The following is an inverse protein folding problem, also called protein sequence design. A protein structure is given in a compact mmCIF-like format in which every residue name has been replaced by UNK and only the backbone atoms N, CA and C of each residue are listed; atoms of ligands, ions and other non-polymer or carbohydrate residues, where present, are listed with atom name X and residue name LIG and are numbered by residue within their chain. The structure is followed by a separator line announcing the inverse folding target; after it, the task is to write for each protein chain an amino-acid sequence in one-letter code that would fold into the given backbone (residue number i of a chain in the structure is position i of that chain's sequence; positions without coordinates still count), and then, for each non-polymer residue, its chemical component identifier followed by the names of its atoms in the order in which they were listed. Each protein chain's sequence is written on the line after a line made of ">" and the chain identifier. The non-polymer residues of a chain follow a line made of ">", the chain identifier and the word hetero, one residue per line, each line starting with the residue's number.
data_IF_062365329636
#
_entry.id   IF_062365329636
#
_cell.length_a   1.000
_cell.length_b   1.000
_cell.length_c   1.000
_cell.angle_alpha   90.00
_cell.angle_beta   90.00
_cell.angle_gamma   90.00
#
_symmetry.space_group_name_H-M   'P 1'
#
loop_
_entity.id
_entity.type
_entity.pdbx_description
1 polymer ?
#
# COMPACT_ATOMS: atom_id res chain seq x y z
N UNK A 1 14.43 21.66 9.35
CA UNK A 1 15.51 20.46 9.31
C UNK A 1 15.51 19.60 7.48
N UNK A 2 16.27 19.05 7.32
CA UNK A 2 16.05 18.33 6.05
C UNK A 2 16.23 16.87 6.45
N UNK A 3 15.45 16.03 5.86
CA UNK A 3 15.45 14.83 6.06
C UNK A 3 14.60 14.51 4.44
N UNK A 4 14.67 12.85 4.07
CA UNK A 4 13.55 12.31 3.29
C UNK A 4 13.21 11.34 4.04
N UNK A 5 11.50 11.29 3.83
CA UNK A 5 10.71 9.71 3.76
C UNK A 5 10.04 9.12 3.03
N UNK A 6 10.25 7.72 3.61
CA UNK A 6 10.48 6.31 2.14
C UNK A 6 9.81 5.48 2.84
N UNK A 7 8.85 4.70 1.71
CA UNK A 7 7.92 3.61 1.85
C UNK A 7 8.45 2.85 0.26
N UNK A 8 8.30 1.32 0.57
CA UNK A 8 8.47 0.17 -0.21
C UNK A 8 6.91 -0.72 -0.24
N UNK A 9 7.04 -1.02 -1.88
CA UNK A 9 5.94 -2.20 -1.77
C UNK A 9 6.68 -3.40 -2.03
N UNK A 10 6.01 -4.59 -1.93
CA UNK A 10 7.00 -5.55 -2.47
C UNK A 10 6.07 -6.55 -3.05
N UNK A 11 6.66 -7.28 -4.25
CA UNK A 11 5.17 -8.15 -5.02
C UNK A 11 5.19 -9.22 -4.55
N UNK A 12 5.87 -9.57 -3.69
CA UNK A 12 5.72 -10.72 -2.64
C UNK A 12 5.65 -11.03 -1.36
N UNK A 13 5.49 -11.96 -0.74
CA UNK A 13 5.71 -12.01 0.60
C UNK A 13 7.42 -12.14 1.17
N UNK A 14 8.12 -12.29 -0.09
CA UNK A 14 9.76 -12.70 0.47
C UNK A 14 10.16 -11.46 0.58
N UNK A 15 11.35 -11.40 1.26
CA UNK A 15 12.10 -10.34 2.20
C UNK A 15 12.89 -9.61 0.49
N UNK A 16 12.56 -8.48 0.44
CA UNK A 16 13.37 -8.12 -0.09
C UNK A 16 13.07 -8.09 -2.03
N UNK A 17 12.02 -8.16 -2.48
CA UNK A 17 11.35 -8.72 -3.26
C UNK A 17 10.48 -7.11 -3.84
N UNK A 18 11.02 -6.10 -3.58
CA UNK A 18 10.68 -4.94 -4.03
C UNK A 18 10.45 -4.42 -5.09
N UNK A 19 8.96 -3.80 -5.47
CA UNK A 19 8.58 -4.06 -7.01
C UNK A 19 7.78 -1.88 -6.79
N UNK A 20 7.64 -1.56 -5.94
CA UNK A 20 7.82 -0.33 -5.90
C UNK A 20 8.73 0.92 -5.05
N UNK A 21 8.60 1.89 -5.27
CA UNK A 21 9.68 3.09 -4.36
C UNK A 21 8.96 4.57 -4.51
N UNK A 22 8.65 5.01 -3.10
CA UNK A 22 8.03 6.22 -3.16
C UNK A 22 8.86 6.72 -1.62
N UNK A 23 9.43 8.19 -2.32
CA UNK A 23 9.93 9.04 -1.47
C UNK A 23 9.75 10.93 -1.99
N UNK A 24 9.92 11.12 -0.41
CA UNK A 24 9.37 12.78 -0.27
C UNK A 24 10.80 13.28 0.43
N UNK A 25 11.51 14.20 -0.22
CA UNK A 25 12.15 15.09 0.55
C UNK A 25 11.85 16.48 1.20
N UNK A 26 12.05 16.50 2.99
CA UNK A 26 11.87 17.57 3.27
C UNK A 26 12.54 18.82 3.33
N UNK A 27 12.27 19.66 3.23
CA UNK A 27 13.36 20.55 3.88
C UNK A 27 12.45 22.07 4.33
N UNK A 28 12.95 22.27 5.64
CA UNK A 28 12.26 23.23 6.34
C UNK A 28 10.85 23.37 6.18
N UNK A 29 10.23 22.09 6.40
CA UNK A 29 8.55 22.19 6.85
C UNK A 29 8.04 22.03 5.41
N UNK A 30 9.14 22.17 4.26
CA UNK A 30 8.01 21.77 2.91
C UNK A 30 8.68 20.97 2.11
N UNK A 31 7.81 19.99 1.35
CA UNK A 31 8.12 19.65 0.34
C UNK A 31 8.77 19.84 -0.76
N UNK A 32 9.68 19.89 -0.53
CA UNK A 32 11.06 19.95 -2.24
C UNK A 32 11.60 19.25 -3.35
N UNK A 33 11.07 17.98 -2.93
CA UNK A 33 11.45 16.92 -4.04
C UNK A 33 10.44 16.13 -3.86
N UNK A 34 10.44 14.99 -4.24
CA UNK A 34 9.92 13.91 -4.58
C UNK A 34 10.19 12.78 -5.97
N UNK A 35 10.08 11.35 -5.59
CA UNK A 35 10.09 10.25 -6.27
C UNK A 35 9.34 9.24 -6.30
N UNK A 36 8.82 8.74 -7.17
CA UNK A 36 8.01 7.19 -7.13
C UNK A 36 8.56 6.65 -8.74
N UNK A 37 8.63 5.55 -8.23
CA UNK A 37 9.06 4.44 -9.44
C UNK A 37 8.76 3.15 -9.07
N UNK A 38 8.52 2.28 -10.20
CA UNK A 38 8.13 1.00 -10.35
C UNK A 38 9.59 0.27 -10.08
N UNK A 39 9.46 -0.98 -10.08
CA UNK A 39 10.52 -1.90 -9.80
C UNK A 39 10.96 -3.30 -10.53
N UNK A 40 11.52 -3.63 -10.76
CA UNK A 40 11.22 -4.87 -11.48
C UNK A 40 11.64 -5.63 -10.20
N UNK A 41 10.63 -6.99 -10.03
CA UNK A 41 10.81 -7.59 -8.81
C UNK A 41 11.62 -8.51 -9.05
N UNK A 42 12.86 -9.04 -8.42
CA UNK A 42 13.56 -10.53 -8.53
C UNK A 42 12.92 -11.33 -8.66
N UNK A 43 12.06 -11.97 -7.98
CA UNK A 43 10.90 -12.65 -8.45
C UNK A 43 9.68 -12.09 -9.11
N UNK A 44 10.03 -12.79 -10.56
CA UNK A 44 8.89 -12.34 -11.22
C UNK A 44 7.14 -12.63 -11.16
N UNK A 45 6.64 -12.21 -9.87
CA UNK A 45 5.64 -12.87 -9.59
C UNK A 45 5.01 -11.96 -8.90
N UNK A 46 3.65 -11.61 -8.65
CA UNK A 46 2.40 -11.32 -7.61
C UNK A 46 2.17 -11.74 -6.62
N UNK A 47 2.08 -11.51 -5.36
CA UNK A 47 1.37 -12.42 -4.41
C UNK A 47 -0.04 -12.44 -4.30
N UNK A 48 -0.84 -12.81 -3.99
CA UNK A 48 -2.66 -12.39 -4.56
C UNK A 48 -2.69 -11.27 -4.01
N UNK A 49 -2.03 -11.00 -2.72
CA UNK A 49 -2.94 -9.42 -1.59
C UNK A 49 -2.31 -8.92 -2.63
N UNK A 50 -1.00 -8.33 -3.41
CA UNK A 50 -0.53 -7.74 -4.36
C UNK A 50 -1.56 -7.71 -5.36
N UNK A 51 -1.77 -8.43 -6.42
CA UNK A 51 -2.29 -8.45 -7.42
C UNK A 51 -3.94 -7.63 -7.03
N UNK A 52 -4.59 -7.60 -5.74
CA UNK A 52 -6.07 -7.11 -5.54
C UNK A 52 -5.59 -6.00 -4.84
N UNK A 53 -4.42 -5.49 -4.39
CA UNK A 53 -3.96 -4.12 -3.31
C UNK A 53 -3.77 -3.12 -4.80
N UNK A 54 -2.72 -3.23 -5.52
CA UNK A 54 -1.92 -2.69 -6.12
C UNK A 54 -3.10 -1.81 -7.42
N UNK A 55 -2.55 -0.66 -7.68
CA UNK A 55 -3.34 0.20 -9.09
C UNK A 55 -2.61 -0.35 -10.45
N UNK A 56 -1.14 -1.08 -10.38
CA UNK A 56 -0.42 -1.47 -11.23
C UNK A 56 -0.50 -3.21 -11.57
N UNK A 57 0.19 -4.28 -12.69
CA UNK A 57 0.11 -5.27 -13.05
C UNK A 57 1.56 -5.44 -12.61
N UNK A 58 1.63 -7.23 -12.91
CA UNK A 58 2.90 -7.52 -12.66
C UNK A 58 3.23 -7.25 -14.48
N UNK A 59 2.96 -7.43 -15.30
CA UNK A 59 3.03 -6.99 -16.60
C UNK A 59 3.87 -5.44 -16.58
N UNK A 60 3.60 -4.57 -15.82
CA UNK A 60 3.77 -3.16 -15.70
C UNK A 60 5.32 -3.07 -14.94
N UNK A 61 5.29 -3.40 -13.63
CA UNK A 61 6.61 -3.92 -12.52
C UNK A 61 7.66 -4.77 -13.84
N UNK A 62 7.30 -6.05 -14.58
CA UNK A 62 8.54 -6.41 -15.67
C UNK A 62 8.98 -5.57 -16.50
N UNK A 63 8.41 -4.36 -16.86
CA UNK A 63 8.70 -3.08 -17.81
C UNK A 63 9.76 -2.17 -17.09
N UNK A 64 9.57 -2.10 -15.49
CA UNK A 64 10.42 -0.97 -14.42
C UNK A 64 11.74 -1.19 -14.70
N UNK A 65 12.44 -0.36 -14.47
CA UNK A 65 14.06 -0.31 -14.13
C UNK A 65 14.29 -1.49 -13.08
N UNK A 66 15.70 -2.17 -12.60
CA UNK A 66 15.77 -2.88 -12.11
C UNK A 66 15.81 -2.15 -10.64
N UNK A 67 16.18 -2.47 -9.46
CA UNK A 67 16.03 -2.27 -8.15
C UNK A 67 17.68 -1.40 -8.35
N UNK A 68 19.19 -1.38 -8.60
CA UNK A 68 20.18 -0.53 -8.24
C UNK A 68 19.95 0.64 -9.31
N UNK A 69 19.11 0.38 -10.42
CA UNK A 69 18.75 1.52 -11.16
C UNK A 69 18.15 2.51 -10.80
N UNK A 70 17.11 2.45 -9.88
CA UNK A 70 15.89 2.54 -9.32
C UNK A 70 16.84 3.49 -7.80
N UNK A 71 17.51 2.65 -7.27
CA UNK A 71 18.14 3.16 -6.06
C UNK A 71 19.10 4.41 -6.38
N UNK A 72 20.15 4.19 -6.97
CA UNK A 72 20.48 5.52 -7.27
C UNK A 72 19.78 6.87 -7.57
N UNK A 73 18.71 6.88 -8.03
CA UNK A 73 17.91 7.84 -8.39
C UNK A 73 17.30 8.75 -6.93
N UNK A 74 17.07 7.53 -6.15
CA UNK A 74 16.57 7.55 -4.78
C UNK A 74 17.59 7.94 -3.92
N UNK A 75 18.97 7.71 -4.06
CA UNK A 75 20.24 7.94 -3.59
C UNK A 75 20.82 9.30 -3.70
N UNK A 76 20.14 9.81 -5.34
CA UNK A 76 20.78 11.58 -5.59
C UNK A 76 19.59 12.14 -5.46
N UNK A 77 18.70 11.85 -4.88
CA UNK A 77 17.51 12.42 -4.15
C UNK A 77 17.85 12.89 -2.80
N UNK A 78 17.79 12.33 -2.30
CA UNK A 78 17.89 11.77 -0.55
C UNK A 78 19.24 12.85 -0.27
N UNK A 79 20.34 12.35 -0.80
CA UNK A 79 21.91 13.02 -0.70
C UNK A 79 22.07 12.18 0.63
N UNK A 80 22.64 13.71 1.90
CA UNK A 80 23.29 13.19 2.42
C UNK A 80 22.31 12.71 3.68
N UNK A 81 20.78 13.47 3.47
CA UNK A 81 20.09 13.60 4.27
C UNK A 81 19.29 11.89 5.00
N UNK A 82 18.99 12.30 6.40
CA UNK A 82 18.39 11.07 6.96
C UNK A 82 17.11 10.56 6.34
N UNK A 83 17.19 9.09 6.66
CA UNK A 83 15.63 8.79 6.22
C UNK A 83 14.48 8.54 7.51
N UNK A 84 13.35 8.94 7.32
CA UNK A 84 12.44 8.17 7.56
C UNK A 84 11.47 7.26 7.28
N UNK A 85 10.91 6.02 7.96
CA UNK A 85 10.04 5.08 7.46
C UNK A 85 9.13 4.78 8.25
N UNK A 86 7.94 4.14 8.43
CA UNK A 86 7.19 3.86 9.42
C UNK A 86 7.49 2.17 9.05
N UNK A 87 7.52 1.85 10.64
CA UNK A 87 8.60 0.74 11.50
C UNK A 87 9.68 0.52 10.53
N UNK A 88 10.93 1.05 10.25
CA UNK A 88 11.74 1.51 9.96
C UNK A 88 12.73 0.20 9.67
N UNK A 89 13.03 -0.13 10.77
CA UNK A 89 13.82 -1.01 11.47
C UNK A 89 13.29 -2.70 11.04
N UNK A 90 12.29 -2.76 10.51
CA UNK A 90 11.55 -4.10 10.61
C UNK A 90 11.30 -4.31 9.12
N UNK A 91 10.67 -3.19 8.77
CA UNK A 91 10.33 -3.09 7.55
C UNK A 91 11.21 -2.83 6.13
N UNK A 92 11.44 -1.73 6.07
CA UNK A 92 12.39 -1.16 4.88
C UNK A 92 13.60 -1.17 5.07
N UNK A 93 14.09 -1.24 6.26
CA UNK A 93 15.65 -1.84 6.69
C UNK A 93 15.77 -3.37 6.31
N UNK A 94 14.99 -3.72 6.47
CA UNK A 94 15.38 -5.20 6.04
C UNK A 94 14.64 -5.92 4.68
N UNK A 95 14.01 -5.39 3.91
CA UNK A 95 13.77 -5.56 2.70
C UNK A 95 15.00 -4.97 1.67
N UNK A 96 15.51 -3.41 2.06
CA UNK A 96 16.58 -2.79 1.49
C UNK A 96 17.72 -3.93 1.52
N UNK A 97 18.35 -4.40 3.00
CA UNK A 97 18.97 -5.21 3.25
C UNK A 97 19.06 -6.23 2.35
N UNK A 98 17.55 -7.36 2.33
CA UNK A 98 17.55 -8.36 1.57
C UNK A 98 18.18 -7.84 0.00
N UNK A 99 17.95 -6.97 -0.64
CA UNK A 99 17.60 -6.49 -1.94
C UNK A 99 19.16 -5.98 -1.94
N UNK A 100 19.42 -5.00 -1.31
CA UNK A 100 21.09 -4.56 -1.46
C UNK A 100 22.35 -6.10 -1.28
N UNK A 101 21.60 -6.84 -0.70
CA UNK A 101 22.42 -8.41 -0.51
C UNK A 101 22.34 -8.97 -2.29
N UNK A 102 21.53 -9.10 -2.35
CA UNK A 102 21.02 -9.92 -3.46
C UNK A 102 21.64 -9.11 -4.69
N UNK A 103 21.63 -7.85 -5.11
CA UNK A 103 22.16 -6.94 -6.04
C UNK A 103 23.86 -6.71 -6.23
N UNK A 104 24.39 -7.13 -5.25
CA UNK A 104 25.63 -7.03 -4.49
C UNK A 104 26.25 -5.24 -4.40
N UNK A 105 24.98 -4.49 -3.78
CA UNK A 105 25.18 -2.84 -3.11
C UNK A 105 25.49 -3.17 -1.74
N UNK A 106 26.48 -2.12 -1.47
CA UNK A 106 26.88 -1.99 -0.21
C UNK A 106 26.31 -1.44 0.96
N UNK A 107 25.08 -2.46 1.66
CA UNK A 107 24.53 -1.95 2.65
C UNK A 107 25.23 -0.59 3.92
N UNK A 108 26.69 -0.52 3.72
CA UNK A 108 27.19 0.12 4.96
C UNK A 108 27.09 1.58 4.12
N UNK A 109 27.41 1.72 2.78
CA UNK A 109 27.29 3.23 2.22
C UNK A 109 25.61 3.48 2.14
N UNK A 110 24.55 2.88 2.95
CA UNK A 110 23.21 3.45 2.61
C UNK A 110 22.89 4.19 3.47
N UNK A 111 21.56 4.39 4.20
CA UNK A 111 21.29 5.83 4.40
C UNK A 111 20.93 5.56 5.31
N UNK A 112 21.04 6.21 6.94
CA UNK A 112 20.70 6.27 8.26
C UNK A 112 19.13 6.29 7.87
N UNK A 113 18.01 5.13 8.83
CA UNK A 113 16.72 5.27 9.04
C UNK A 113 16.64 5.69 10.42
N UNK A 114 15.47 6.48 10.14
CA UNK A 114 14.23 6.71 11.49
C UNK A 114 13.17 6.20 11.57
N UNK A 115 12.47 5.29 12.50
CA UNK A 115 11.42 5.29 12.88
C UNK A 115 10.25 5.45 13.08
N UNK A 116 9.49 6.31 11.92
CA UNK A 116 7.72 7.31 12.66
C UNK A 116 6.85 6.88 13.56
N UNK A 117 7.04 4.77 13.25
CA UNK A 117 6.18 4.24 14.04
C UNK A 117 7.01 4.68 15.99
N UNK A 118 8.15 4.36 15.64
CA UNK A 118 8.58 4.83 17.51
C UNK A 118 8.23 5.87 17.92
N UNK A 119 8.35 6.93 16.66
CA UNK A 119 8.26 8.77 17.10
C UNK A 119 6.85 8.76 17.31
N UNK A 120 6.21 8.45 16.76
CA UNK A 120 4.57 8.37 17.32
C UNK A 120 4.09 7.24 18.49
N UNK A 121 4.31 6.41 18.74
CA UNK A 121 4.20 6.17 19.57
C UNK A 121 4.76 6.41 20.99
N UNK A 122 5.83 7.70 20.90
CA UNK A 122 6.95 7.77 22.46
C UNK A 122 6.16 9.01 22.15
N UNK A 123 5.40 10.02 21.13
CA UNK A 123 5.01 11.23 21.62
C UNK A 123 3.48 11.15 21.62
N UNK A 124 2.65 10.61 21.01
CA UNK A 124 1.26 10.27 21.21
C UNK A 124 0.70 8.59 21.79
N UNK A 125 1.32 8.78 23.37
CA UNK A 125 0.89 7.72 23.91
C UNK A 125 -0.32 7.57 24.20
N UNK A 126 -1.40 8.17 24.14
CA UNK A 126 -3.10 8.13 24.28
C UNK A 126 -3.81 7.91 23.10
N UNK A 127 -2.80 7.67 21.92
CA UNK A 127 -3.55 7.06 21.22
C UNK A 127 -3.42 5.59 21.38
N UNK A 128 -4.71 4.94 21.21
CA UNK A 128 -4.99 3.16 20.65
C UNK A 128 -4.13 2.19 20.46
N UNK A 129 -3.25 2.70 18.58
CA UNK A 129 -2.85 2.38 17.77
C UNK A 129 -2.18 3.72 17.18
N UNK A 130 -0.79 3.12 16.57
CA UNK A 130 0.25 4.42 16.00
C UNK A 130 0.50 3.32 14.36
N UNK A 131 -0.25 2.45 13.91
CA UNK A 131 -0.05 2.38 12.09
C UNK A 131 -0.20 3.65 11.83
N UNK A 132 0.29 3.46 10.66
CA UNK A 132 0.40 4.43 9.78
C UNK A 132 -1.43 5.20 9.49
N UNK A 133 -2.15 4.04 9.01
CA UNK A 133 -3.48 4.54 8.79
C UNK A 133 -4.47 4.99 10.00
N UNK A 134 -3.83 4.58 11.32
CA UNK A 134 -4.60 5.07 12.41
C UNK A 134 -4.43 6.62 13.00
N UNK A 135 -2.79 6.89 12.63
CA UNK A 135 -2.18 8.11 12.62
C UNK A 135 -2.51 8.98 12.06
N UNK A 136 -2.45 8.83 10.44
CA UNK A 136 -3.35 9.57 9.55
C UNK A 136 -4.86 10.14 9.75
N UNK A 137 -5.73 8.89 10.17
CA UNK A 137 -7.18 9.15 10.32
C UNK A 137 -7.27 9.67 11.63
N UNK A 138 -6.49 10.17 12.85
CA UNK A 138 -6.60 10.74 13.80
C UNK A 138 -6.67 11.87 13.83
N UNK A 139 -5.47 12.63 12.68
CA UNK A 139 -5.19 14.01 12.05
C UNK A 139 -5.79 14.52 10.84
N UNK A 140 -6.55 13.20 10.49
CA UNK A 140 -7.14 13.37 9.76
C UNK A 140 -6.42 13.77 8.10
N UNK A 141 -5.32 13.38 7.92
CA UNK A 141 -4.58 13.65 6.73
C UNK A 141 -4.72 12.32 5.98
N UNK A 142 -4.57 12.88 4.29
CA UNK A 142 -5.38 12.10 3.45
C UNK A 142 -4.20 11.20 3.23
N UNK A 143 -4.81 9.66 3.07
CA UNK A 143 -3.92 8.89 2.76
C UNK A 143 -4.94 7.74 2.20
N UNK A 144 -3.72 7.66 0.68
CA UNK A 144 -4.04 6.70 -0.08
C UNK A 144 -2.80 5.19 0.16
N UNK A 145 -3.44 4.56 1.15
CA UNK A 145 -2.20 3.56 1.78
C UNK A 145 -2.38 2.17 0.87
N UNK A 146 -0.87 2.01 0.59
CA UNK A 146 -0.25 1.44 -0.41
C UNK A 146 0.28 1.94 -1.96
N UNK A 147 0.19 3.29 -1.79
CA UNK A 147 0.71 4.42 -2.67
C UNK A 147 2.13 4.17 -2.01
N UNK A 148 3.45 4.42 -2.19
CA UNK A 148 4.69 4.56 -1.30
C UNK A 148 4.58 5.76 -1.16
N UNK A 149 4.54 6.67 -2.25
CA UNK A 149 4.64 7.99 -2.27
C UNK A 149 3.57 8.99 -1.45
N UNK A 150 2.42 8.28 -1.21
CA UNK A 150 1.25 8.77 -0.15
C UNK A 150 1.70 8.36 1.72
N UNK A 151 2.16 7.06 1.25
CA UNK A 151 2.43 6.08 2.69
C UNK A 151 4.24 7.53 3.21
N UNK A 152 4.67 7.25 2.35
CA UNK A 152 6.28 8.35 2.46
C UNK A 152 5.78 10.13 3.07
N UNK A 153 4.62 10.95 2.44
CA UNK A 153 4.24 12.23 2.86
C UNK A 153 3.47 11.78 4.19
N UNK A 154 2.84 10.71 4.84
CA UNK A 154 2.33 10.70 6.26
C UNK A 154 3.43 10.24 7.40
N UNK A 155 4.55 9.54 6.61
CA UNK A 155 6.03 9.57 7.57
C UNK A 155 6.27 10.68 7.96
N UNK A 156 6.84 11.21 6.66
CA UNK A 156 6.85 13.06 6.88
C UNK A 156 5.92 13.77 7.61
N UNK A 157 4.66 13.82 7.45
CA UNK A 157 3.83 14.92 8.45
C UNK A 157 3.37 14.33 9.69
N UNK A 158 3.71 13.00 10.20
CA UNK A 158 4.51 12.35 11.60
C UNK A 158 5.52 13.26 11.80
N UNK A 159 6.46 13.21 11.38
CA UNK A 159 7.65 13.98 11.71
C UNK A 159 7.40 15.26 11.51
N UNK A 160 6.94 16.51 10.79
CA UNK A 160 6.80 18.03 11.05
C UNK A 160 5.76 17.81 12.41
N UNK A 161 4.17 17.43 12.44
CA UNK A 161 3.44 17.00 13.63
C UNK A 161 4.14 16.93 15.28
N UNK A 162 4.99 16.10 14.85
CA UNK A 162 5.97 16.02 16.46
C UNK A 162 6.39 17.15 16.51
N UNK A 163 7.68 17.44 15.48
CA UNK A 163 8.59 18.45 16.10
C UNK A 163 7.79 20.18 16.09
N UNK A 164 6.71 20.34 15.55
CA UNK A 164 5.49 21.12 16.05
C UNK A 164 5.65 21.87 17.20
N UNK A 165 4.75 20.33 17.90
CA UNK A 165 4.35 19.77 18.75
C UNK A 165 4.99 20.11 19.91
N UNK A 166 6.29 20.00 19.60
CA UNK A 166 7.57 20.30 20.80
C UNK A 166 8.39 21.40 19.88
N UNK A 167 7.88 22.05 19.52
CA UNK A 167 8.53 23.47 18.79
C UNK A 167 10.32 22.95 18.74
N UNK A 168 10.43 22.09 18.02
CA UNK A 168 11.78 21.74 17.60
C UNK A 168 11.97 21.94 16.23
N UNK A 169 13.19 22.62 15.73
CA UNK A 169 13.17 23.07 14.37
C UNK A 169 14.26 21.88 13.84
N UNK A 170 15.30 21.96 15.09
CA UNK A 170 16.35 21.08 14.61
C UNK A 170 16.42 19.55 14.56
N UNK A 171 17.18 18.87 13.57
CA UNK A 171 17.29 17.38 13.15
C UNK A 171 17.55 16.63 14.63
N UNK A 172 18.80 16.89 14.74
CA UNK A 172 20.03 16.59 16.20
C UNK A 172 18.97 16.76 17.62
N UNK A 173 18.32 18.16 17.94
CA UNK A 173 16.94 18.20 18.47
C UNK A 173 16.20 16.93 18.72
N UNK A 174 15.09 16.56 18.10
CA UNK A 174 14.13 16.07 17.34
C UNK A 174 14.65 14.91 17.55
N UNK A 175 16.08 14.05 17.39
CA UNK A 175 16.29 12.55 17.66
C UNK A 175 16.97 12.43 19.13
N UNK A 176 17.59 13.64 19.49
CA UNK A 176 17.99 14.07 21.10
C UNK A 176 16.68 13.58 21.66
N UNK A 177 15.58 14.67 21.90
CA UNK A 177 14.48 15.08 22.41
C UNK A 177 13.67 13.58 22.78
N UNK A 178 13.39 12.79 21.92
CA UNK A 178 12.06 11.98 21.56
C UNK A 178 13.87 10.82 21.86
N UNK A 179 14.35 10.20 22.13
CA UNK A 179 15.57 9.21 22.39
C UNK A 179 15.56 8.30 20.50
N UNK A 180 15.51 8.92 19.07
CA UNK A 180 14.52 8.34 18.38
C UNK A 180 15.98 7.50 18.16
N UNK A 181 16.04 6.38 17.85
CA UNK A 181 16.93 5.08 18.00
C UNK A 181 17.74 5.16 15.94
N UNK A 182 18.51 5.36 15.87
CA UNK A 182 19.28 4.96 14.38
C UNK A 182 18.90 4.09 13.93
N UNK A 183 18.31 3.53 13.00
CA UNK A 183 18.33 1.93 12.04
C UNK A 183 19.01 2.25 10.64
N UNK A 184 20.06 1.04 10.66
CA UNK A 184 20.97 0.66 9.21
C UNK A 184 20.61 -0.07 8.54
N UNK A 185 20.62 -0.25 7.33
CA UNK A 185 20.64 -1.46 6.48
C UNK A 185 21.14 -2.27 6.78
N UNK A 186 20.58 -3.54 7.26
CA UNK A 186 21.74 -4.64 7.75
C UNK A 186 22.08 -5.38 6.12
N UNK A 187 23.23 -5.81 6.90
CA UNK A 187 23.96 -6.83 5.48
C UNK A 187 23.52 -8.14 5.65
N UNK A 188 22.81 -9.05 4.94
CA UNK A 188 22.47 -10.28 4.99
C UNK A 188 23.59 -10.63 3.64
N UNK A 189 24.27 -12.34 4.22
CA UNK A 189 24.76 -13.19 3.48
C UNK A 189 24.39 -13.51 2.62
N UNK A 190 23.09 -13.97 2.54
CA UNK A 190 21.93 -14.81 2.21
C UNK A 190 21.20 -13.99 0.89
N UNK A 191 20.98 -14.79 -0.45
CA UNK A 191 20.58 -14.46 -1.19
C UNK A 191 19.00 -14.69 -0.98
N UNK A 192 18.45 -13.56 -1.63
CA UNK A 192 16.98 -13.68 -1.85
C UNK A 192 16.39 -15.42 -2.09
N UNK A 193 16.04 -16.13 -1.19
CA UNK A 193 15.78 -17.61 -1.42
C UNK A 193 14.57 -17.19 -2.37
N UNK A 194 14.89 -17.54 -3.35
CA UNK A 194 14.15 -17.45 -4.89
C UNK A 194 13.12 -19.29 -4.50
N UNK A 195 11.76 -19.02 -3.79
CA UNK A 195 11.32 -20.34 -3.58
C UNK A 195 11.50 -20.70 -5.43
N UNK A 196 11.82 -22.19 -5.29
CA UNK A 196 11.84 -22.32 -6.54
C UNK A 196 10.64 -21.64 -7.59
N UNK A 197 10.42 -21.47 -8.36
CA UNK A 197 9.68 -20.42 -9.58
C UNK A 197 8.61 -21.42 -9.63
N UNK A 198 7.12 -21.13 -8.90
CA UNK A 198 6.16 -21.66 -9.61
C UNK A 198 6.27 -21.51 -11.29
N UNK A 199 6.17 -22.41 -11.87
CA UNK A 199 6.39 -22.55 -13.21
C UNK A 199 5.53 -21.89 -13.68
N UNK A 200 5.64 -20.74 -14.48
CA UNK A 200 4.89 -19.64 -15.15
C UNK A 200 3.49 -18.99 -14.21
N UNK A 201 3.61 -17.68 -14.54
CA UNK A 201 2.19 -17.04 -13.99
C UNK A 201 1.43 -17.76 -13.52
N UNK A 202 1.33 -17.95 -12.37
CA UNK A 202 -0.61 -18.54 -11.81
C UNK A 202 -1.65 -18.20 -12.54
N UNK A 203 -2.28 -18.48 -13.57
CA UNK A 203 -3.30 -18.13 -14.32
C UNK A 203 -4.64 -18.28 -13.60
N UNK A 204 -6.08 -17.85 -14.27
CA UNK A 204 -7.05 -17.65 -13.21
C UNK A 204 -7.31 -19.46 -13.41
N UNK A 205 -6.76 -20.30 -13.69
CA UNK A 205 -7.13 -21.75 -13.70
C UNK A 205 -6.37 -22.54 -12.29
N UNK A 206 -5.20 -21.29 -11.60
CA UNK A 206 -4.67 -21.95 -10.82
C UNK A 206 -5.41 -21.23 -9.19
N UNK A 207 -5.98 -20.63 -9.39
CA UNK A 207 -7.13 -20.53 -8.49
C UNK A 207 -8.22 -20.60 -8.57
N UNK A 208 -8.61 -21.58 -9.24
CA UNK A 208 -10.06 -22.14 -9.46
C UNK A 208 -10.63 -22.92 -8.40
N UNK A 209 -10.02 -23.53 -7.69
CA UNK A 209 -10.03 -24.17 -6.13
C UNK A 209 -10.37 -23.21 -4.97
N UNK A 210 -10.08 -21.49 -5.23
CA UNK A 210 -10.45 -20.39 -4.16
C UNK A 210 -11.22 -19.66 -4.77
N UNK A 211 -11.95 -20.30 -6.57
CA UNK A 211 -13.03 -19.13 -6.68
C UNK A 211 -14.48 -20.18 -6.56
N UNK A 212 -15.59 -19.67 -6.13
CA UNK A 212 -16.69 -20.82 -5.81
C UNK A 212 -17.67 -19.86 -6.93
N UNK A 213 -19.14 -20.70 -7.98
CA UNK A 213 -20.12 -19.98 -8.52
C UNK A 213 -20.65 -19.64 -7.62
N UNK A 214 -21.50 -18.57 -7.54
CA UNK A 214 -22.24 -17.60 -6.46
C UNK A 214 -23.41 -17.75 -7.23
N UNK A 215 -24.08 -17.26 -6.00
CA UNK A 215 -25.79 -17.34 -5.76
C UNK A 215 -26.28 -16.02 -5.70
N UNK A 216 -27.04 -15.40 -6.18
CA UNK A 216 -27.64 -14.38 -5.31
C UNK A 216 -28.31 -15.20 -3.83
N UNK A 217 -27.81 -14.02 -2.60
CA UNK A 217 -28.20 -13.91 -1.55
C UNK A 217 -29.59 -13.53 -0.93
N UNK A 218 -29.37 -11.85 -1.35
CA UNK A 218 -30.54 -10.90 -1.14
C UNK A 218 -30.91 -10.24 -1.89
N UNK A 219 -31.95 -9.64 -2.76
CA UNK A 219 -31.89 -8.28 -3.63
C UNK A 219 -31.37 -7.06 -3.03
N UNK A 220 -30.20 -6.54 -3.90
CA UNK A 220 -30.49 -5.50 -3.30
C UNK A 220 -31.61 -4.13 -3.68
N UNK A 221 -32.23 -3.98 -2.56
CA UNK A 221 -33.64 -3.23 -2.66
C UNK A 221 -33.65 -2.00 -3.54
N UNK A 222 -32.63 -0.89 -3.43
CA UNK A 222 -32.09 -0.13 -3.76
C UNK A 222 -30.58 0.87 -4.08
N UNK A 223 -29.57 1.05 -5.36
CA UNK A 223 -28.46 1.75 -4.72
C UNK A 223 -28.93 3.07 -4.56
N UNK A 224 -28.14 3.20 -3.67
CA UNK A 224 -27.68 4.92 -3.11
C UNK A 224 -26.50 5.66 -3.03
N UNK A 225 -26.03 6.50 -3.96
CA UNK A 225 -25.19 7.42 -2.99
C UNK A 225 -24.71 7.13 -1.37
N UNK A 226 -23.11 7.04 -1.31
CA UNK A 226 -22.96 6.60 0.28
C UNK A 226 -22.60 5.29 0.35
N UNK A 227 -23.75 4.58 -0.01
CA UNK A 227 -23.34 2.86 -0.01
C UNK A 227 -22.16 2.56 -0.52
N UNK A 228 -21.49 1.28 -0.12
CA UNK A 228 -19.95 0.96 0.65
C UNK A 228 -20.35 -0.71 -0.49
N UNK A 229 -19.27 -0.59 -1.50
CA UNK A 229 -19.19 -1.65 -2.20
C UNK A 229 -18.05 -2.30 -2.10
N UNK A 230 -17.82 -3.76 -2.66
CA UNK A 230 -16.00 -4.12 -2.98
C UNK A 230 -16.91 -4.97 -4.10
N UNK A 231 -15.10 -5.41 -4.43
CA UNK A 231 -15.19 -6.16 -6.05
C UNK A 231 -14.64 -7.36 -5.99
N UNK A 232 -15.17 -8.67 -6.50
CA UNK A 232 -14.88 -9.92 -6.10
C UNK A 232 -14.70 -10.47 -7.66
N UNK A 233 -14.06 -11.29 -8.01
CA UNK A 233 -13.49 -12.51 -8.99
C UNK A 233 -12.77 -11.81 -10.43
N UNK A 234 -13.16 -10.36 -10.22
CA UNK A 234 -12.81 -9.39 -11.98
C UNK A 234 -10.84 -9.67 -11.73
N UNK A 235 -10.85 -9.38 -13.13
CA UNK A 235 -9.53 -8.94 -13.68
C UNK A 235 -9.16 -8.08 -12.90
N UNK A 236 -7.69 -7.03 -13.11
CA UNK A 236 -7.19 -5.70 -12.63
C UNK A 236 -7.81 -4.74 -13.45
N UNK A 237 -7.86 -4.93 -14.74
CA UNK A 237 -8.92 -3.86 -16.26
C UNK A 237 -10.06 -3.23 -15.13
N UNK A 238 -10.85 -4.59 -14.83
CA UNK A 238 -12.67 -4.63 -14.58
C UNK A 238 -12.78 -4.03 -13.69
N UNK A 239 -11.61 -4.43 -12.53
CA UNK A 239 -11.92 -4.21 -11.24
C UNK A 239 -11.84 -2.72 -11.07
N UNK A 240 -10.92 -1.96 -12.07
CA UNK A 240 -10.35 -0.20 -11.65
C UNK A 240 -11.61 0.49 -12.46
N UNK A 241 -12.09 -0.35 -13.43
CA UNK A 241 -12.97 0.52 -14.31
C UNK A 241 -14.19 0.64 -13.38
N UNK A 242 -14.62 -0.84 -12.62
CA UNK A 242 -15.61 -0.77 -11.92
C UNK A 242 -15.52 -0.26 -10.97
N UNK A 243 -14.91 0.16 -9.86
CA UNK A 243 -14.49 0.59 -8.90
C UNK A 243 -14.47 2.07 -9.53
N UNK A 244 -13.38 2.90 -10.51
CA UNK A 244 -14.13 4.36 -10.74
C UNK A 244 -15.21 4.77 -11.00
N UNK A 245 -15.87 3.58 -11.54
CA UNK A 245 -17.64 4.25 -12.07
C UNK A 245 -18.82 3.90 -11.05
N UNK A 246 -18.28 3.32 -9.86
CA UNK A 246 -19.32 3.35 -8.72
C UNK A 246 -19.00 4.38 -7.74
N UNK A 247 -17.21 5.20 -7.59
CA UNK A 247 -17.01 6.23 -7.12
C UNK A 247 -17.75 7.61 -7.57
N UNK A 248 -17.11 7.23 -8.79
CA UNK A 248 -18.18 8.87 -9.93
C UNK A 248 -19.77 8.76 -9.53
N UNK A 249 -20.51 7.57 -9.20
CA UNK A 249 -21.64 7.99 -8.83
C UNK A 249 -22.18 8.09 -7.22
N UNK A 250 -20.46 8.60 -6.31
CA UNK A 250 -20.94 8.82 -4.67
C UNK A 250 -21.05 7.66 -4.09
N UNK A 251 -20.56 6.08 -4.37
CA UNK A 251 -20.23 5.10 -4.05
C UNK A 251 -18.89 5.10 -3.04
N UNK A 252 -18.76 4.15 -2.40
CA UNK A 252 -17.88 3.97 -1.62
C UNK A 252 -16.88 2.69 -1.80
N UNK A 253 -16.01 2.59 -2.50
CA UNK A 253 -15.05 1.55 -2.50
C UNK A 253 -14.59 0.93 -1.48
N UNK A 254 -14.66 -0.16 -1.04
CA UNK A 254 -13.93 -1.18 0.15
C UNK A 254 -13.04 -2.12 -0.52
N UNK A 255 -12.25 -2.01 0.04
CA UNK A 255 -11.05 -3.26 -0.40
C UNK A 255 -11.28 -4.78 0.57
N UNK A 256 -12.41 -4.17 1.79
CA UNK A 256 -12.41 -5.80 3.08
C UNK A 256 -13.61 -5.58 3.08
N UNK A 257 -14.59 -7.03 3.58
CA UNK A 257 -15.83 -6.97 3.73
C UNK A 257 -15.74 -6.84 5.27
N UNK A 258 -14.78 -6.29 5.90
CA UNK A 258 -14.42 -6.49 7.26
C UNK A 258 -14.57 -4.66 7.82
N UNK A 259 -15.79 -4.64 8.34
CA UNK A 259 -16.16 -3.33 8.74
C UNK A 259 -17.13 -2.84 7.95
N UNK A 260 -18.13 -3.55 7.39
CA UNK A 260 -19.40 -3.40 6.69
C UNK A 260 -19.45 -2.67 5.49
N UNK A 261 -19.91 -3.64 4.74
CA UNK A 261 -20.39 -3.06 2.94
C UNK A 261 -22.33 -3.28 2.77
N UNK A 262 -22.27 -2.28 2.12
CA UNK A 262 -23.67 -2.90 1.71
C UNK A 262 -24.35 -3.34 0.66
N UNK A 263 -23.44 -3.99 -0.47
CA UNK A 263 -23.09 -4.89 -1.39
C UNK A 263 -21.60 -4.85 -1.91
N UNK A 264 -21.91 -6.18 -2.59
CA UNK A 264 -20.75 -7.23 -3.49
C UNK A 264 -21.23 -7.24 -4.69
N UNK A 265 -20.04 -6.97 -5.60
CA UNK A 265 -20.25 -6.90 -6.90
C UNK A 265 -19.54 -8.21 -7.36
N UNK A 266 -19.55 -9.03 -7.92
CA UNK A 266 -18.60 -10.51 -8.48
C UNK A 266 -18.79 -10.48 -10.20
N UNK A 267 -17.87 -11.33 -10.71
CA UNK A 267 -18.09 -11.52 -11.83
C UNK A 267 -18.18 -13.14 -11.88
N UNK A 268 -18.45 -14.01 -13.02
CA UNK A 268 -19.02 -15.06 -12.74
C UNK A 268 -18.76 -16.32 -11.51
N UNK A 269 -17.25 -16.33 -10.67
CA UNK A 269 -17.20 -16.74 -10.03
C UNK A 269 -16.43 -15.79 -8.98
N UNK A 270 -16.44 -16.23 -7.55
CA UNK A 270 -16.10 -14.90 -6.61
C UNK A 270 -15.08 -15.82 -5.59
N UNK A 271 -14.25 -15.04 -4.71
CA UNK A 271 -13.32 -16.36 -3.63
C UNK A 271 -14.56 -16.47 -3.18
N UNK A 272 -14.14 -17.84 -2.36
CA UNK A 272 -14.79 -18.82 -1.11
C UNK A 272 -15.15 -18.08 -0.11
N UNK A 273 -14.02 -17.12 0.66
CA UNK A 273 -14.39 -16.55 2.12
C UNK A 273 -15.27 -15.32 1.85
N UNK A 274 -15.26 -14.42 1.02
CA UNK A 274 -16.06 -13.57 0.57
C UNK A 274 -17.67 -14.02 0.21
N UNK A 275 -17.56 -15.20 -0.62
CA UNK A 275 -19.31 -15.56 -0.74
C UNK A 275 -19.72 -15.99 0.41
N UNK A 276 -18.82 -16.72 1.25
CA UNK A 276 -19.66 -17.47 2.46
C UNK A 276 -19.57 -16.24 3.57
N UNK A 277 -19.05 -15.08 3.63
CA UNK A 277 -19.32 -13.82 4.89
C UNK A 277 -20.90 -13.33 3.94
N UNK A 278 -21.09 -13.44 2.29
CA UNK A 278 -21.93 -12.83 2.12
C UNK A 278 -23.32 -13.07 2.25
N UNK A 279 -23.29 -14.41 2.31
CA UNK A 279 -24.91 -15.53 2.98
C UNK A 279 -24.77 -15.59 4.00
N UNK A 280 -23.90 -15.72 4.84
CA UNK A 280 -23.45 -15.57 6.27
C UNK A 280 -24.44 -14.48 7.00
N UNK A 281 -24.17 -13.21 5.92
CA UNK A 281 -24.76 -11.77 6.57
C UNK A 281 -25.68 -10.86 6.11
N UNK A 282 -26.32 -12.15 5.03
CA UNK A 282 -27.56 -11.41 4.11
C UNK A 282 -27.04 -10.15 3.26
N UNK A 283 -25.30 -10.54 2.96
CA UNK A 283 -25.22 -8.95 2.10
C UNK A 283 -25.43 -9.39 0.47
N UNK A 284 -26.29 -8.68 -0.43
CA UNK A 284 -26.55 -8.79 -1.55
C UNK A 284 -25.19 -8.75 -2.67
N UNK A 285 -25.26 -9.83 -3.29
CA UNK A 285 -24.13 -10.51 -4.97
C UNK A 285 -25.12 -9.91 -5.76
N UNK A 286 -24.41 -8.91 -6.48
CA UNK A 286 -24.31 -8.08 -8.09
C UNK A 286 -23.85 -8.74 -9.39
N UNK A 287 -24.07 -9.18 -10.24
CA UNK A 287 -23.27 -9.31 -11.36
C UNK A 287 -22.81 -7.99 -11.58
N UNK A 288 -21.96 -8.12 -12.57
CA UNK A 288 -21.21 -6.84 -13.66
C UNK A 288 -22.19 -6.35 -14.07
N UNK A 289 -23.68 -6.80 -14.96
CA UNK A 289 -24.82 -6.51 -15.42
C UNK A 289 -25.23 -4.96 -14.09
N UNK A 290 -26.00 -6.28 -13.19
CA UNK A 290 -26.52 -5.75 -12.26
C UNK A 290 -26.00 -4.69 -12.01
N UNK A 291 -24.63 -4.26 -11.70
CA UNK A 291 -24.00 -3.38 -11.11
C UNK A 291 -24.21 -2.04 -12.15
N UNK A 292 -23.82 -2.28 -13.30
CA UNK A 292 -24.02 -1.07 -14.32
C UNK A 292 -25.48 -0.71 -14.71
N UNK A 293 -26.34 -1.46 -14.62
CA UNK A 293 -27.82 -1.25 -14.68
C UNK A 293 -27.95 -0.10 -13.69
N UNK A 294 -27.90 -0.56 -12.55
CA UNK A 294 -28.13 0.05 -11.30
C UNK A 294 -27.29 1.61 -10.88
N UNK A 295 -26.22 1.25 -11.56
CA UNK A 295 -25.04 3.06 -11.76
C UNK A 295 -26.09 3.63 -12.87
N UNK A 296 -26.32 3.25 -14.25
CA UNK A 296 -27.30 4.06 -14.71
C UNK A 296 -28.63 4.47 -14.41
N UNK A 297 -29.22 3.43 -13.52
CA UNK A 297 -30.29 4.29 -13.16
C UNK A 297 -30.20 5.44 -11.84
N UNK A 298 -29.02 5.09 -11.37
CA UNK A 298 -28.77 6.57 -10.35
C UNK A 298 -28.79 8.05 -10.86
N UNK A 299 -28.84 7.80 -12.41
CA UNK A 299 -28.41 9.15 -13.11
C UNK A 299 -30.10 10.01 -13.47
N UNK A 300 -31.19 8.95 -13.06
CA UNK A 300 -32.27 9.29 -14.29
C UNK A 300 -33.19 9.98 -12.80
N UNK A 301 -32.88 10.30 -11.67
CA UNK A 301 -33.51 10.47 -10.62
C UNK A 301 -32.74 11.66 -9.92
N UNK A 302 -32.39 12.63 -11.00
CA UNK A 302 -31.53 14.11 -10.36
C UNK A 302 -32.31 14.70 -11.44
N UNK A 303 -33.08 14.69 -12.77
CA UNK A 303 -33.79 15.41 -13.57
C UNK A 303 -35.41 15.96 -13.08
#
# INVERSE_FOLDING_TARGET
>A
MRYAALDLECATSDTGNICEVGVVLMEKGEEVGRFRSLVRPVVESFGDWQRWNFDYGLKDALKAPDFPTVWKDVERLIGDAPVVAHNAGVVECKHLGHAFSFHGLDAASGPVFYCTLELAKGHWTELPKHGIKHVARHFNWKLDHHNPESDARICAAIVEEVSKEQEIREWAGLVKTNRWTEHRIPHYHSQIKIAAKPTGPRTRADYAHELVAWKPTVPLAQMAPGQRFILSGFDHSSKSKLREAGIKKGLQYKRYIKGGIDFLVADAKMGVSKYATCVEKQIPILSEAEFKAALNALNNERT
#
